data_IF_828328231275
#
_entry.id   IF_828328231275
#
_cell.length_a   1.000
_cell.length_b   1.000
_cell.length_c   1.000
_cell.angle_alpha   90.00
_cell.angle_beta   90.00
_cell.angle_gamma   90.00
#
_symmetry.space_group_name_H-M   'P 1'
#
loop_
_entity.id
_entity.type
_entity.pdbx_description
1 polymer ?
#
# COMPACT_ATOMS: atom_id res chain seq x y z
N UNK A 1 31.14 -9.68 24.98
CA UNK A 1 30.01 -8.88 25.37
C UNK A 1 29.67 -7.76 24.18
N UNK A 2 31.13 -7.25 23.58
CA UNK A 2 30.71 -5.77 23.29
C UNK A 2 30.51 -6.08 21.28
N UNK A 3 31.84 -6.95 21.33
CA UNK A 3 31.93 -7.86 19.89
C UNK A 3 30.38 -8.64 19.19
N UNK A 4 30.07 -9.63 20.30
CA UNK A 4 28.58 -9.64 19.69
C UNK A 4 27.55 -8.94 19.27
N UNK A 5 27.52 -7.93 20.38
CA UNK A 5 26.78 -6.65 19.84
C UNK A 5 26.70 -6.09 18.51
N UNK A 6 28.14 -5.81 18.55
CA UNK A 6 28.51 -5.46 16.90
C UNK A 6 28.35 -6.29 15.88
N UNK A 7 28.00 -7.08 16.39
CA UNK A 7 27.89 -8.35 15.16
C UNK A 7 26.92 -8.46 14.90
N UNK A 8 25.87 -8.43 15.93
CA UNK A 8 24.11 -8.28 16.20
C UNK A 8 23.76 -7.32 15.14
N UNK A 9 24.51 -5.69 15.61
CA UNK A 9 23.84 -4.26 14.46
C UNK A 9 24.11 -4.60 13.40
N UNK A 10 25.72 -5.10 12.87
CA UNK A 10 25.52 -5.29 11.89
C UNK A 10 25.03 -6.46 10.83
N UNK A 11 24.65 -7.61 11.58
CA UNK A 11 23.57 -8.54 10.98
C UNK A 11 22.32 -7.47 10.61
N UNK A 12 21.81 -7.11 12.12
CA UNK A 12 20.62 -5.92 11.46
C UNK A 12 21.18 -5.05 10.52
N UNK A 13 21.98 -4.59 10.41
CA UNK A 13 22.06 -3.10 9.63
C UNK A 13 22.61 -4.02 7.86
N UNK A 14 22.74 -5.41 7.77
CA UNK A 14 22.66 -5.97 6.47
C UNK A 14 21.03 -6.10 5.88
N UNK A 15 20.66 -6.78 6.82
CA UNK A 15 18.95 -7.13 7.04
C UNK A 15 17.98 -6.08 6.70
N UNK A 16 18.68 -4.91 7.28
CA UNK A 16 17.95 -3.48 7.14
C UNK A 16 17.99 -2.88 5.18
N UNK A 17 19.46 -3.28 5.31
CA UNK A 17 19.07 -2.92 3.61
C UNK A 17 19.19 -3.99 2.28
N UNK A 18 19.25 -5.33 2.88
CA UNK A 18 18.64 -6.06 1.87
C UNK A 18 16.88 -6.15 2.11
N UNK A 19 16.09 -5.39 2.98
CA UNK A 19 14.53 -5.58 2.77
C UNK A 19 14.52 -4.43 2.31
N UNK A 20 15.25 -3.61 2.48
CA UNK A 20 14.40 -2.11 2.31
C UNK A 20 14.99 -2.07 0.02
N UNK A 21 15.99 -3.27 -0.16
CA UNK A 21 16.10 -3.04 -1.76
C UNK A 21 14.91 -4.07 -2.30
N UNK A 22 14.08 -5.16 -1.07
CA UNK A 22 13.17 -6.10 -1.47
C UNK A 22 12.28 -4.85 -1.86
N UNK A 23 11.79 -4.16 -0.54
CA UNK A 23 10.34 -3.86 -0.49
C UNK A 23 10.53 -2.66 -1.43
N UNK A 24 11.29 -2.06 -1.99
CA UNK A 24 11.34 -0.63 -3.08
C UNK A 24 11.16 -1.98 -4.76
N UNK A 25 11.63 -2.75 -4.71
CA UNK A 25 11.34 -3.99 -5.78
C UNK A 25 9.66 -4.29 -5.76
N UNK A 26 9.54 -4.68 -4.65
CA UNK A 26 8.13 -5.05 -4.84
C UNK A 26 6.83 -3.68 -4.72
N UNK A 27 7.34 -2.29 -4.47
CA UNK A 27 6.71 -1.47 -4.98
C UNK A 27 7.16 -1.22 -6.31
N UNK A 28 7.74 -1.68 -6.98
CA UNK A 28 8.32 -1.16 -8.16
C UNK A 28 7.36 -2.10 -9.29
N UNK A 29 7.54 -3.35 -8.63
CA UNK A 29 6.50 -4.71 -9.40
C UNK A 29 4.81 -4.35 -9.27
N UNK A 30 4.28 -4.05 -7.80
CA UNK A 30 3.48 -3.40 -8.12
C UNK A 30 2.71 -2.24 -8.83
N UNK A 31 3.82 -1.00 -8.98
CA UNK A 31 3.24 0.01 -9.71
C UNK A 31 3.21 0.03 -10.97
N UNK A 32 4.20 -1.23 -11.61
CA UNK A 32 4.05 -1.75 -13.00
C UNK A 32 2.78 -2.63 -13.51
N UNK A 33 2.17 -3.44 -12.67
CA UNK A 33 1.24 -4.68 -12.38
C UNK A 33 -0.34 -3.38 -12.51
N UNK A 34 -0.15 -2.55 -11.45
CA UNK A 34 -1.57 -1.64 -11.65
C UNK A 34 -1.51 -0.65 -12.61
N UNK A 35 -0.34 0.43 -13.51
CA UNK A 35 -0.31 0.44 -15.10
C UNK A 35 -0.99 -1.17 -16.01
N UNK A 36 -0.82 -1.65 -15.83
CA UNK A 36 -0.48 -2.90 -16.93
C UNK A 36 -2.04 -3.26 -16.79
N UNK A 37 -2.84 -3.28 -15.20
CA UNK A 37 -4.03 -3.31 -15.01
C UNK A 37 -4.94 -2.37 -15.95
N UNK A 38 -4.26 -1.12 -15.73
CA UNK A 38 -5.16 0.20 -16.16
C UNK A 38 -5.32 0.12 -17.55
N UNK A 39 -4.47 -0.34 -18.48
CA UNK A 39 -3.93 -0.57 -19.97
C UNK A 39 -5.28 -1.45 -20.37
N UNK A 40 -4.82 -2.81 -19.66
CA UNK A 40 -5.80 -4.10 -20.07
C UNK A 40 -7.56 -3.23 -19.72
N UNK A 41 -7.58 -2.40 -19.12
CA UNK A 41 -9.12 -2.02 -18.76
C UNK A 41 -9.26 -1.03 -19.63
N UNK A 42 -8.89 -0.28 -19.79
CA UNK A 42 -8.42 0.73 -21.04
C UNK A 42 -9.32 -0.27 -22.64
N UNK A 43 -8.39 -1.09 -22.94
CA UNK A 43 -8.55 -2.22 -23.77
C UNK A 43 -9.68 -2.91 -23.71
N UNK A 44 -10.34 -3.22 -23.05
CA UNK A 44 -11.41 -3.50 -22.95
C UNK A 44 -12.79 -3.08 -22.73
N UNK A 45 -12.96 -2.02 -22.44
CA UNK A 45 -14.07 -0.78 -22.61
C UNK A 45 -13.41 -0.74 -24.22
N UNK A 46 -12.39 -0.31 -25.01
CA UNK A 46 -12.71 -0.18 -26.62
C UNK A 46 -13.05 -1.23 -27.21
N UNK A 47 -12.65 -2.40 -26.64
CA UNK A 47 -13.23 -3.80 -27.11
C UNK A 47 -14.68 -3.84 -27.40
N UNK A 48 -15.40 -3.67 -25.91
CA UNK A 48 -16.81 -3.51 -25.69
C UNK A 48 -17.32 -2.37 -26.65
N UNK A 49 -16.42 -1.34 -27.17
CA UNK A 49 -17.42 -0.07 -27.56
C UNK A 49 -17.29 -1.04 -29.57
N UNK A 50 -15.86 -1.63 -29.66
CA UNK A 50 -16.34 -2.03 -30.77
C UNK A 50 -17.22 -3.45 -31.14
N UNK A 51 -17.79 -4.12 -30.32
CA UNK A 51 -18.38 -5.08 -29.99
C UNK A 51 -19.69 -4.25 -29.68
N UNK A 52 -20.24 -3.24 -29.40
CA UNK A 52 -21.25 -2.67 -29.87
C UNK A 52 -21.62 -2.29 -31.09
N UNK A 53 -20.50 -1.09 -31.60
CA UNK A 53 -20.88 -1.15 -33.03
C UNK A 53 -21.03 -2.11 -34.08
N UNK A 54 -20.49 -3.27 -33.76
CA UNK A 54 -20.86 -4.64 -34.71
C UNK A 54 -21.95 -4.73 -34.40
N UNK A 55 -22.56 -4.69 -33.15
CA UNK A 55 -23.60 -5.54 -33.35
C UNK A 55 -25.05 -4.53 -33.66
N UNK A 56 -24.73 -3.12 -33.23
CA UNK A 56 -25.52 -2.26 -34.26
C UNK A 56 -25.83 -2.24 -35.10
N UNK A 57 -24.58 -2.44 -36.45
CA UNK A 57 -24.46 -2.28 -37.52
C UNK A 57 -24.82 -3.58 -38.28
N UNK A 58 -24.79 -4.71 -37.75
CA UNK A 58 -25.54 -5.25 -37.99
C UNK A 58 -26.84 -5.84 -37.73
N UNK A 59 -27.32 -5.31 -36.81
CA UNK A 59 -28.90 -4.70 -36.41
C UNK A 59 -29.56 -4.36 -37.68
N UNK A 60 -29.01 -3.11 -37.55
CA UNK A 60 -29.41 -1.89 -39.03
C UNK A 60 -29.61 -2.79 -39.85
N UNK A 61 -28.25 -3.60 -40.46
CA UNK A 61 -28.39 -4.18 -41.60
C UNK A 61 -29.57 -5.24 -42.16
N UNK A 62 -29.70 -6.48 -41.38
CA UNK A 62 -30.70 -7.28 -40.49
C UNK A 62 -32.34 -5.88 -41.21
N UNK A 63 -32.35 -5.57 -40.14
CA UNK A 63 -33.54 -5.04 -40.25
C UNK A 63 -33.66 -3.55 -41.77
N UNK A 64 -32.71 -4.01 -42.52
CA UNK A 64 -33.05 -2.90 -44.09
C UNK A 64 -33.06 -4.05 -44.82
N UNK A 65 -32.42 -5.35 -44.47
CA UNK A 65 -33.12 -6.67 -45.46
C UNK A 65 -34.48 -7.26 -45.63
N UNK A 66 -35.13 -6.46 -45.21
CA UNK A 66 -36.36 -6.87 -44.12
C UNK A 66 -37.54 -6.15 -44.62
N UNK A 67 -38.12 -5.99 -45.78
CA UNK A 67 -38.79 -5.19 -46.36
C UNK A 67 -39.94 -5.90 -46.91
N UNK A 68 -41.03 -6.48 -47.23
CA UNK A 68 -41.65 -7.74 -47.82
C UNK A 68 -41.80 -6.84 -48.89
N UNK A 69 -41.93 -7.70 -50.04
CA UNK A 69 -42.50 -7.66 -51.34
C UNK A 69 -42.35 -9.00 -52.14
N UNK A 70 -43.71 -9.26 -52.55
CA UNK A 70 -43.94 -10.77 -52.85
C UNK A 70 -43.56 -11.04 -54.43
N UNK A 71 -43.34 -12.67 -54.91
CA UNK A 71 -42.34 -13.23 -55.67
C UNK A 71 -42.97 -12.77 -57.13
N UNK A 72 -42.09 -12.38 -58.19
CA UNK A 72 -41.92 -12.50 -59.83
C UNK A 72 -40.98 -13.10 -60.33
N UNK A 73 -41.29 -13.94 -61.18
CA UNK A 73 -40.36 -14.80 -62.24
C UNK A 73 -39.20 -14.89 -62.71
N UNK A 74 -38.69 -15.72 -63.19
CA UNK A 74 -36.97 -15.57 -63.45
C UNK A 74 -37.15 -15.07 -64.72
N UNK A 75 -36.10 -14.55 -65.28
CA UNK A 75 -35.27 -13.62 -66.56
C UNK A 75 -34.09 -14.10 -66.49
N UNK A 76 -33.44 -14.76 -67.23
CA UNK A 76 -31.65 -14.98 -67.21
C UNK A 76 -31.28 -14.16 -67.78
N UNK A 77 -29.79 -13.49 -67.76
CA UNK A 77 -28.89 -13.08 -68.58
C UNK A 77 -27.13 -12.60 -67.66
N UNK A 78 -26.32 -12.70 -67.75
CA UNK A 78 -25.09 -12.71 -67.28
C UNK A 78 -24.34 -11.41 -68.38
N UNK A 79 -22.99 -10.85 -68.06
CA UNK A 79 -23.04 -10.24 -67.01
C UNK A 79 -22.80 -8.43 -67.69
N UNK A 80 -23.14 -7.51 -66.59
CA UNK A 80 -22.75 -6.39 -67.02
C UNK A 80 -21.92 -5.48 -65.82
N UNK A 81 -20.55 -5.01 -66.22
CA UNK A 81 -20.07 -4.57 -65.21
C UNK A 81 -21.07 -3.42 -64.43
N UNK A 82 -22.21 -3.31 -63.69
CA UNK A 82 -22.53 -1.84 -63.36
C UNK A 82 -21.57 -1.72 -61.78
N UNK A 83 -21.48 -0.32 -61.89
CA UNK A 83 -21.44 0.21 -60.08
C UNK A 83 -22.41 -0.99 -59.19
N UNK A 84 -21.95 -1.42 -58.02
CA UNK A 84 -23.15 -2.10 -57.10
C UNK A 84 -23.82 -1.45 -56.42
N UNK A 85 -25.04 -1.29 -56.44
CA UNK A 85 -25.76 -0.76 -55.53
C UNK A 85 -25.65 0.51 -54.45
N UNK A 86 -26.22 1.43 -54.31
CA UNK A 86 -26.08 1.96 -53.33
C UNK A 86 -25.61 1.80 -51.83
N UNK A 87 -26.89 0.72 -51.70
CA UNK A 87 -26.73 0.22 -50.37
C UNK A 87 -25.96 -0.67 -49.89
N UNK A 88 -25.23 -1.32 -50.63
CA UNK A 88 -24.43 -2.15 -50.88
C UNK A 88 -22.51 -1.26 -50.66
N UNK A 89 -22.79 0.03 -51.52
CA UNK A 89 -21.75 1.14 -50.94
C UNK A 89 -21.89 1.18 -49.41
N UNK A 90 -22.85 1.25 -48.74
CA UNK A 90 -22.64 2.23 -47.60
C UNK A 90 -22.13 0.95 -46.23
N UNK A 91 -23.44 -0.24 -46.76
CA UNK A 91 -22.80 -1.67 -45.87
C UNK A 91 -20.94 -1.78 -45.66
N UNK A 92 -20.50 -1.80 -47.48
CA UNK A 92 -18.79 -1.66 -47.36
C UNK A 92 -18.36 -0.86 -46.75
N UNK A 93 -18.44 0.42 -46.40
CA UNK A 93 -18.26 1.58 -46.00
C UNK A 93 -18.02 1.34 -44.25
N UNK A 94 -18.89 0.87 -43.88
CA UNK A 94 -19.48 0.41 -42.59
C UNK A 94 -18.26 -0.57 -41.94
N UNK A 95 -18.32 -1.20 -42.91
CA UNK A 95 -17.51 -2.33 -42.72
C UNK A 95 -16.15 -2.37 -42.63
N UNK A 96 -15.69 -1.08 -43.62
CA UNK A 96 -14.45 -0.66 -43.82
C UNK A 96 -13.81 -0.08 -42.25
N UNK A 97 -15.02 0.68 -41.68
CA UNK A 97 -15.17 1.67 -40.40
C UNK A 97 -14.74 0.63 -39.47
N UNK A 98 -15.62 -0.51 -39.35
CA UNK A 98 -15.14 -1.36 -38.27
C UNK A 98 -13.53 -2.18 -38.07
N UNK A 99 -13.45 -2.68 -39.27
CA UNK A 99 -12.03 -3.43 -39.84
C UNK A 99 -11.04 -2.11 -39.11
N UNK A 100 -11.29 -0.98 -39.41
CA UNK A 100 -10.51 0.43 -39.11
C UNK A 100 -10.24 0.23 -37.32
N UNK A 101 -11.51 0.47 -37.04
CA UNK A 101 -11.05 0.37 -35.54
C UNK A 101 -11.09 -1.26 -34.71
N UNK A 102 -11.34 -2.16 -35.31
CA UNK A 102 -10.25 -3.22 -35.24
C UNK A 102 -9.12 -3.30 -35.02
N UNK A 103 -8.29 -2.94 -36.33
CA UNK A 103 -7.00 -2.59 -36.46
C UNK A 103 -6.05 -1.65 -35.38
N UNK A 104 -7.28 -0.54 -34.93
CA UNK A 104 -6.21 0.22 -33.77
C UNK A 104 -6.41 -0.41 -32.66
N UNK A 105 -7.42 -1.26 -32.06
CA UNK A 105 -7.64 -2.03 -30.87
C UNK A 105 -6.47 -2.94 -30.89
N UNK A 106 -6.29 -3.86 -31.75
CA UNK A 106 -5.27 -4.46 -31.92
C UNK A 106 -3.68 -3.83 -31.81
N UNK A 107 -3.71 -2.50 -32.47
CA UNK A 107 -2.15 -2.44 -32.12
C UNK A 107 -2.14 -1.95 -31.00
N UNK A 108 -3.26 -1.28 -30.08
CA UNK A 108 -3.14 -1.02 -28.87
C UNK A 108 -2.65 -2.46 -28.26
N UNK A 109 -3.76 -3.20 -28.41
CA UNK A 109 -3.27 -4.58 -27.67
C UNK A 109 -1.25 -5.60 -27.91
N UNK A 110 -0.88 -4.89 -29.27
CA UNK A 110 0.40 -5.11 -29.35
C UNK A 110 0.90 -4.32 -28.76
N UNK A 111 0.79 -2.94 -28.34
CA UNK A 111 2.03 -2.32 -27.14
C UNK A 111 1.40 -2.41 -25.92
N UNK A 112 0.44 -2.98 -25.32
CA UNK A 112 0.42 -3.53 -24.10
C UNK A 112 0.86 -4.65 -23.76
N UNK A 113 0.47 -6.03 -24.77
CA UNK A 113 1.48 -7.27 -24.80
C UNK A 113 2.67 -6.67 -24.91
N UNK A 114 3.32 -5.93 -25.45
CA UNK A 114 5.19 -6.14 -25.53
C UNK A 114 5.05 -5.36 -23.99
N UNK A 115 4.71 -4.20 -23.11
CA UNK A 115 4.80 -3.84 -22.29
C UNK A 115 4.62 -5.11 -21.23
N UNK A 116 3.75 -6.12 -21.23
CA UNK A 116 3.87 -7.57 -20.66
C UNK A 116 4.96 -8.12 -20.31
N UNK A 117 6.09 -8.23 -21.33
CA UNK A 117 6.63 -8.68 -21.67
C UNK A 117 8.13 -8.70 -20.24
N UNK A 118 9.06 -9.41 -19.79
CA UNK A 118 9.61 -9.39 -18.86
C UNK A 118 10.83 -8.60 -19.40
N UNK A 119 11.10 -7.35 -18.56
CA UNK A 119 12.23 -6.53 -19.03
C UNK A 119 13.89 -6.81 -18.81
N UNK A 120 13.84 -8.22 -18.42
CA UNK A 120 15.25 -8.69 -18.33
C UNK A 120 15.52 -9.99 -18.47
N UNK A 121 15.92 -10.41 -19.57
CA UNK A 121 16.42 -12.32 -18.70
C UNK A 121 16.09 -12.98 -18.09
N UNK A 122 15.67 -13.84 -17.59
CA UNK A 122 15.43 -14.62 -16.01
C UNK A 122 14.21 -13.77 -15.11
N UNK A 123 13.46 -13.14 -15.43
CA UNK A 123 12.01 -12.49 -14.58
C UNK A 123 10.65 -13.66 -15.38
N UNK A 124 10.15 -13.88 -14.14
CA UNK A 124 9.05 -14.69 -14.37
C UNK A 124 8.34 -14.40 -15.42
N UNK A 125 7.24 -14.75 -16.49
CA UNK A 125 6.60 -14.42 -17.64
C UNK A 125 5.11 -13.19 -16.15
N UNK A 126 5.16 -12.57 -16.73
CA UNK A 126 3.74 -11.44 -16.19
C UNK A 126 2.50 -12.26 -16.17
N UNK A 127 2.05 -11.60 -14.92
CA UNK A 127 0.85 -12.66 -14.94
C UNK A 127 -0.27 -12.29 -15.91
N UNK A 128 -1.23 -13.18 -16.34
CA UNK A 128 -2.12 -13.06 -17.70
C UNK A 128 -1.90 -12.63 -19.29
N UNK A 129 -0.28 -12.63 -19.22
CA UNK A 129 0.49 -12.73 -20.80
C UNK A 129 0.17 -13.44 -21.43
N UNK A 130 -0.56 -15.02 -21.15
CA UNK A 130 -0.64 -16.03 -22.06
C UNK A 130 -2.82 -15.36 -22.42
N UNK A 131 -3.10 -14.79 -21.66
CA UNK A 131 -4.50 -14.76 -22.21
C UNK A 131 -4.22 -13.28 -23.27
N UNK A 132 -3.35 -12.32 -22.39
CA UNK A 132 -3.14 -11.37 -23.42
C UNK A 132 -2.90 -11.61 -25.12
N UNK A 133 -1.94 -12.20 -24.88
CA UNK A 133 -1.81 -12.80 -26.53
C UNK A 133 -2.83 -13.44 -26.83
N UNK A 134 -3.77 -14.29 -26.76
CA UNK A 134 -4.95 -14.89 -26.90
C UNK A 134 -5.96 -13.65 -27.35
N UNK A 135 -5.75 -12.98 -26.13
CA UNK A 135 -6.96 -11.51 -26.55
C UNK A 135 -6.10 -11.21 -27.92
N UNK A 136 -4.88 -10.27 -27.95
CA UNK A 136 -4.36 -9.82 -29.20
C UNK A 136 -4.85 -10.96 -30.56
N UNK A 137 -4.64 -11.87 -30.81
CA UNK A 137 -4.93 -12.84 -31.39
C UNK A 137 -6.42 -13.10 -32.28
N UNK A 138 -7.24 -13.20 -31.36
CA UNK A 138 -8.53 -12.99 -31.84
C UNK A 138 -8.93 -11.75 -31.89
N UNK A 139 -8.48 -10.45 -31.83
CA UNK A 139 -8.35 -8.99 -32.05
C UNK A 139 -8.02 -8.75 -33.71
N UNK A 140 -7.09 -9.55 -34.37
CA UNK A 140 -6.53 -9.55 -34.98
C UNK A 140 -7.34 -10.68 -36.23
N UNK A 141 -8.06 -11.72 -35.92
CA UNK A 141 -8.67 -12.28 -36.44
C UNK A 141 -10.34 -11.67 -36.53
N UNK A 142 -10.92 -10.89 -36.16
CA UNK A 142 -11.67 -10.20 -36.03
C UNK A 142 -11.53 -9.02 -37.05
N UNK A 143 -10.69 -8.57 -37.36
CA UNK A 143 -10.05 -7.41 -38.24
C UNK A 143 -10.04 -7.98 -39.50
N UNK A 144 -9.22 -9.32 -39.54
CA UNK A 144 -9.41 -10.16 -40.86
C UNK A 144 -10.60 -10.72 -41.21
N UNK A 145 -11.66 -10.81 -40.11
CA UNK A 145 -13.29 -11.71 -40.59
C UNK A 145 -13.89 -10.17 -41.39
N UNK A 146 -13.37 -8.81 -40.60
CA UNK A 146 -14.31 -7.35 -41.24
C UNK A 146 -13.96 -6.97 -43.02
N UNK A 147 -12.53 -7.71 -42.86
CA UNK A 147 -12.15 -7.83 -44.26
C UNK A 147 -12.56 -8.45 -45.54
N UNK A 148 -12.86 -9.97 -44.76
CA UNK A 148 -13.69 -10.98 -45.21
C UNK A 148 -15.09 -10.50 -45.67
N UNK A 149 -15.60 -9.47 -45.24
CA UNK A 149 -16.96 -8.90 -45.33
C UNK A 149 -17.64 -10.18 -44.93
N UNK A 150 -17.38 -10.57 -43.62
CA UNK A 150 -18.10 -11.65 -42.35
C UNK A 150 -18.04 -10.80 -41.22
N UNK A 151 -19.06 -9.56 -40.68
CA UNK A 151 -19.49 -9.01 -39.65
C UNK A 151 -20.03 -10.43 -38.63
N UNK A 152 -20.46 -11.40 -38.77
CA UNK A 152 -20.89 -12.66 -37.60
C UNK A 152 -19.68 -13.32 -37.51
N UNK A 153 -18.82 -13.61 -38.23
CA UNK A 153 -17.74 -14.35 -37.61
C UNK A 153 -16.60 -13.29 -36.72
N UNK A 154 -16.58 -12.01 -37.32
CA UNK A 154 -16.05 -10.99 -36.95
C UNK A 154 -16.49 -10.88 -34.92
N UNK A 155 -17.63 -10.81 -35.13
CA UNK A 155 -18.52 -10.61 -33.79
C UNK A 155 -18.05 -11.78 -32.73
N UNK A 156 -17.99 -12.87 -32.75
CA UNK A 156 -17.43 -14.21 -32.18
C UNK A 156 -16.29 -14.04 -31.89
N UNK A 157 -15.04 -13.74 -32.79
CA UNK A 157 -13.67 -13.45 -32.64
C UNK A 157 -13.42 -11.71 -31.72
N UNK A 158 -14.46 -11.18 -31.07
CA UNK A 158 -14.45 -9.94 -30.44
C UNK A 158 -15.00 -10.02 -29.22
N UNK A 159 -15.94 -11.68 -29.16
CA UNK A 159 -16.05 -11.81 -27.98
C UNK A 159 -14.82 -12.63 -27.44
N UNK A 160 -14.56 -13.59 -28.08
CA UNK A 160 -12.89 -14.32 -27.80
C UNK A 160 -12.25 -13.61 -27.11
N UNK A 161 -12.16 -12.18 -27.57
CA UNK A 161 -10.83 -11.35 -27.48
C UNK A 161 -11.14 -10.42 -25.96
N UNK A 162 -12.73 -10.52 -25.85
CA UNK A 162 -13.12 -9.68 -24.63
C UNK A 162 -12.87 -10.93 -23.25
N UNK A 163 -13.34 -12.09 -23.62
CA UNK A 163 -13.14 -13.20 -22.65
C UNK A 163 -12.12 -13.42 -22.17
N UNK A 164 -10.79 -13.14 -23.63
CA UNK A 164 -9.20 -13.31 -23.08
C UNK A 164 -8.87 -11.95 -21.94
N UNK A 165 -9.36 -11.06 -22.34
CA UNK A 165 -9.04 -9.82 -21.67
C UNK A 165 -9.32 -9.79 -20.14
N UNK A 166 -10.85 -10.48 -19.89
CA UNK A 166 -11.27 -10.14 -18.50
C UNK A 166 -10.25 -11.45 -17.35
N UNK A 167 -9.99 -12.44 -18.43
CA UNK A 167 -9.07 -13.12 -17.96
C UNK A 167 -7.89 -12.62 -17.35
N UNK A 168 -7.49 -11.80 -18.65
CA UNK A 168 -5.80 -10.80 -18.19
C UNK A 168 -5.95 -10.78 -17.32
N UNK A 169 -7.46 -9.71 -16.48
CA UNK A 169 -7.34 -8.92 -15.51
C UNK A 169 -7.53 -9.47 -14.49
N UNK A 170 -7.88 -10.60 -14.29
CA UNK A 170 -8.06 -11.85 -13.39
C UNK A 170 -6.63 -12.09 -12.97
N UNK A 171 -5.97 -12.33 -13.79
CA UNK A 171 -4.32 -12.90 -13.65
C UNK A 171 -3.66 -11.80 -12.75
N UNK A 172 -4.41 -10.72 -13.48
CA UNK A 172 -3.48 -8.75 -13.32
C UNK A 172 -3.52 -9.27 -11.90
N UNK A 173 -5.34 -8.99 -11.12
CA UNK A 173 -5.47 -8.89 -9.78
C UNK A 173 -4.80 -9.73 -8.96
N UNK A 174 -5.05 -11.04 -9.08
CA UNK A 174 -4.51 -12.00 -8.19
C UNK A 174 -2.99 -11.54 -8.13
N UNK A 175 -2.25 -11.83 -9.03
CA UNK A 175 -0.90 -10.79 -8.91
C UNK A 175 -0.88 -9.60 -7.75
N UNK A 176 -1.29 -8.47 -8.14
CA UNK A 176 -1.47 -7.47 -7.31
C UNK A 176 -1.89 -7.70 -6.14
N UNK A 177 -2.75 -8.68 -5.70
CA UNK A 177 -3.59 -9.43 -4.25
C UNK A 177 -2.22 -9.88 -3.65
N UNK A 178 -1.42 -10.87 -4.32
CA UNK A 178 -0.04 -11.35 -3.95
C UNK A 178 1.02 -10.77 -3.72
N UNK A 179 1.65 -9.44 -4.83
CA UNK A 179 2.41 -8.21 -4.20
C UNK A 179 2.06 -7.72 -3.03
N UNK A 180 0.68 -7.14 -3.00
CA UNK A 180 0.38 -6.46 -2.05
C UNK A 180 0.39 -6.72 -0.62
N UNK A 181 0.05 -8.18 -0.31
CA UNK A 181 0.42 -8.88 0.48
C UNK A 181 2.06 -9.16 1.12
N UNK A 182 2.59 -9.54 -0.04
CA UNK A 182 3.97 -9.65 0.55
C UNK A 182 4.96 -8.34 0.99
N UNK A 183 4.03 -7.11 -0.29
CA UNK A 183 4.80 -5.90 0.46
C UNK A 183 4.28 -5.25 2.02
N UNK A 184 3.14 -5.90 2.42
CA UNK A 184 2.55 -5.62 3.91
C UNK A 184 3.46 -6.57 4.94
N UNK A 185 3.61 -7.81 4.39
CA UNK A 185 4.87 -8.86 4.98
C UNK A 185 6.06 -8.11 5.33
N UNK A 186 6.94 -7.97 4.16
CA UNK A 186 7.82 -6.77 4.00
C UNK A 186 8.14 -5.56 5.04
N UNK A 187 7.18 -5.10 5.07
CA UNK A 187 6.98 -3.44 5.73
C UNK A 187 7.14 -4.42 7.31
N UNK A 188 6.19 -5.15 7.39
CA UNK A 188 5.82 -5.45 9.03
C UNK A 188 7.21 -5.67 9.56
N UNK A 189 8.18 -6.85 8.27
CA UNK A 189 9.40 -7.13 9.37
C UNK A 189 10.65 -6.35 9.11
N UNK A 190 10.75 -5.45 8.50
CA UNK A 190 11.29 -3.82 8.55
C UNK A 190 10.61 -3.88 9.52
N UNK A 191 9.74 -2.87 9.95
CA UNK A 191 9.21 -2.20 11.20
C UNK A 191 9.54 -3.04 12.48
N UNK A 192 9.08 -4.58 12.70
CA UNK A 192 9.62 -5.23 13.37
C UNK A 192 11.00 -4.81 13.95
N UNK A 193 12.18 -5.38 12.99
CA UNK A 193 13.62 -5.17 13.16
C UNK A 193 13.84 -3.77 14.16
N UNK A 194 13.06 -2.68 13.19
CA UNK A 194 13.50 -1.16 13.80
C UNK A 194 12.84 -0.96 15.16
N UNK A 195 11.68 -1.61 15.46
CA UNK A 195 10.99 -1.10 16.71
C UNK A 195 12.10 -2.17 17.93
N UNK A 196 12.48 -3.44 17.39
CA UNK A 196 13.30 -4.09 18.07
C UNK A 196 14.80 -3.03 18.45
N UNK A 197 15.24 -3.09 18.15
CA UNK A 197 16.42 -1.69 17.45
C UNK A 197 16.07 -0.69 18.68
N UNK A 198 15.27 0.01 18.39
CA UNK A 198 14.89 0.99 19.12
C UNK A 198 14.76 0.31 20.29
N UNK A 199 14.02 -0.14 21.09
CA UNK A 199 13.50 -0.38 22.14
C UNK A 199 14.88 -1.27 23.05
N UNK A 200 15.94 -1.67 22.03
CA UNK A 200 16.98 -1.95 22.62
C UNK A 200 18.41 -1.12 23.20
N UNK A 201 18.26 -0.27 22.08
CA UNK A 201 18.58 1.31 22.43
C UNK A 201 18.01 2.58 23.46
N UNK A 202 16.28 2.28 23.56
CA UNK A 202 15.70 2.93 24.93
C UNK A 202 16.28 2.28 26.27
N UNK A 203 16.00 1.09 25.78
CA UNK A 203 16.24 0.46 27.61
C UNK A 203 17.85 0.59 28.33
N UNK A 204 18.78 0.75 26.92
CA UNK A 204 20.27 1.12 27.20
C UNK A 204 20.23 2.17 27.93
N UNK A 205 19.56 3.61 27.39
CA UNK A 205 19.26 5.00 27.80
C UNK A 205 18.68 5.14 29.13
N UNK A 206 17.79 4.29 29.31
CA UNK A 206 16.96 4.33 30.74
C UNK A 206 17.79 3.52 31.86
N UNK A 207 18.71 2.56 31.52
CA UNK A 207 19.56 2.12 32.57
C UNK A 207 20.91 3.19 32.86
N UNK A 208 21.20 3.80 31.73
CA UNK A 208 22.52 4.66 31.93
C UNK A 208 21.62 6.15 32.96
N UNK A 209 20.61 6.83 32.65
CA UNK A 209 19.88 7.18 33.07
C UNK A 209 19.73 6.65 34.52
N UNK A 210 19.29 5.33 34.89
CA UNK A 210 19.05 5.23 36.98
C UNK A 210 20.62 5.34 37.40
N UNK A 211 21.43 5.23 36.50
CA UNK A 211 23.00 5.09 37.45
C UNK A 211 23.59 6.29 37.41
N UNK A 212 23.22 7.48 35.98
CA UNK A 212 23.33 8.52 36.36
C UNK A 212 22.69 9.98 37.54
N UNK A 213 21.06 8.95 37.66
CA UNK A 213 20.64 9.63 38.73
C UNK A 213 20.90 8.93 40.42
N UNK A 214 21.66 8.27 40.51
CA UNK A 214 22.15 7.53 41.57
C UNK A 214 22.86 8.45 42.85
N UNK A 215 23.75 9.98 41.68
CA UNK A 215 24.10 10.84 42.47
C UNK A 215 24.11 12.00 41.81
N UNK A 216 23.80 13.35 42.70
CA UNK A 216 23.58 14.27 42.07
C UNK A 216 25.26 15.08 41.17
N UNK A 217 24.31 15.82 40.40
CA UNK A 217 25.44 16.21 39.18
C UNK A 217 26.27 16.95 39.84
N UNK A 218 26.84 17.52 40.83
CA UNK A 218 27.87 18.17 41.53
C UNK A 218 28.81 17.32 42.05
N UNK A 219 28.09 15.91 41.71
CA UNK A 219 29.33 14.66 42.54
C UNK A 219 30.13 13.80 41.70
N UNK A 220 29.44 14.28 40.27
CA UNK A 220 29.68 13.71 39.11
C UNK A 220 31.49 13.32 39.07
N UNK A 221 32.01 12.15 38.79
CA UNK A 221 33.38 12.44 38.30
C UNK A 221 33.24 12.57 36.66
N UNK A 222 34.29 12.69 36.36
CA UNK A 222 34.51 12.75 34.75
C UNK A 222 34.15 11.10 33.96
N UNK A 223 34.56 10.06 34.93
CA UNK A 223 33.49 9.01 34.11
C UNK A 223 31.83 9.29 33.74
N UNK A 224 31.51 10.00 34.59
CA UNK A 224 29.54 9.88 34.60
C UNK A 224 29.22 11.09 33.44
N UNK A 225 30.24 11.96 33.67
CA UNK A 225 30.41 13.37 32.33
C UNK A 225 30.27 12.59 30.98
N UNK A 226 31.64 11.36 30.82
CA UNK A 226 31.48 10.73 29.72
C UNK A 226 30.61 10.16 29.84
N UNK A 227 29.94 9.18 30.39
CA UNK A 227 28.20 8.16 30.59
C UNK A 227 27.39 9.08 30.36
N UNK A 228 27.01 10.21 30.78
CA UNK A 228 25.93 11.39 30.48
C UNK A 228 26.13 11.58 28.68
N UNK A 229 27.30 12.14 27.95
CA UNK A 229 27.68 12.52 26.66
C UNK A 229 27.53 11.04 25.50
N UNK A 230 27.88 10.17 26.06
CA UNK A 230 27.51 8.44 25.75
C UNK A 230 25.93 8.28 25.39
N UNK A 231 25.05 8.26 26.68
CA UNK A 231 24.03 8.41 27.00
C UNK A 231 23.27 9.18 25.48
N UNK A 232 23.41 10.52 25.95
CA UNK A 232 22.95 11.57 25.14
C UNK A 232 22.88 11.48 23.48
N UNK A 233 24.29 10.38 23.22
CA UNK A 233 24.21 10.17 21.83
C UNK A 233 23.69 9.11 21.58
N UNK A 234 23.49 8.30 22.17
CA UNK A 234 22.68 7.04 21.82
C UNK A 234 21.01 7.31 22.15
N UNK A 235 20.79 8.41 22.50
CA UNK A 235 19.28 8.95 22.71
C UNK A 235 19.28 9.73 21.47
N UNK A 236 19.80 10.41 20.94
CA UNK A 236 20.21 11.14 19.28
C UNK A 236 19.85 10.26 18.37
N UNK A 237 20.65 9.50 18.57
CA UNK A 237 20.60 8.12 17.44
C UNK A 237 18.91 7.40 17.39
N UNK A 238 18.72 7.56 18.55
CA UNK A 238 17.31 6.64 18.48
C UNK A 238 16.18 7.71 18.20
N UNK A 239 16.42 9.00 18.67
CA UNK A 239 15.51 10.21 17.80
C UNK A 239 15.40 9.76 16.05
N UNK A 240 16.64 9.41 15.70
CA UNK A 240 16.42 9.72 14.46
C UNK A 240 15.98 8.72 13.34
N UNK A 241 16.39 6.91 14.02
CA UNK A 241 15.76 6.08 13.51
C UNK A 241 14.02 6.25 13.96
N UNK A 242 13.44 6.62 14.84
CA UNK A 242 12.36 6.81 15.09
C UNK A 242 11.69 8.13 13.93
N UNK A 243 11.93 8.97 14.20
CA UNK A 243 11.84 9.96 12.79
C UNK A 243 11.88 9.23 11.21
N UNK A 244 13.12 8.57 11.39
CA UNK A 244 13.25 8.01 9.79
C UNK A 244 12.22 6.78 9.65
N UNK A 245 11.80 5.99 11.02
CA UNK A 245 10.22 4.96 10.95
C UNK A 245 9.23 5.69 10.53
N UNK A 246 9.03 6.86 10.77
CA UNK A 246 7.71 7.63 10.96
C UNK A 246 7.72 8.10 9.44
N UNK A 247 8.80 8.55 9.03
CA UNK A 247 8.50 9.02 7.60
C UNK A 247 7.70 7.60 6.55
N UNK A 248 8.88 6.68 6.71
CA UNK A 248 8.57 5.00 6.32
C UNK A 248 6.53 4.79 6.49
N UNK A 249 6.29 4.85 7.73
CA UNK A 249 4.90 4.81 8.02
C UNK A 249 3.77 5.76 7.66
N UNK A 250 4.34 7.09 7.17
CA UNK A 250 3.30 8.02 6.42
C UNK A 250 3.35 8.12 5.62
N UNK A 251 4.50 7.33 4.49
CA UNK A 251 4.43 7.06 2.97
C UNK A 251 3.42 6.23 2.69
N UNK A 252 3.33 5.24 3.79
CA UNK A 252 2.73 3.48 3.36
C UNK A 252 1.14 4.14 3.71
N UNK A 253 0.76 4.92 4.45
CA UNK A 253 -0.35 5.82 4.73
C UNK A 253 -1.64 4.72 5.20
N UNK A 254 -1.34 3.43 5.09
CA UNK A 254 -2.57 2.31 5.59
C UNK A 254 -3.04 2.85 6.93
N UNK A 255 -2.09 3.04 7.56
CA UNK A 255 -2.38 3.08 9.39
C UNK A 255 -2.81 4.13 9.80
N UNK A 256 -3.44 4.61 10.71
CA UNK A 256 -4.20 6.12 11.18
C UNK A 256 -3.28 6.14 12.61
N UNK A 257 -3.41 5.15 13.82
CA UNK A 257 -3.03 5.50 15.02
C UNK A 257 -1.66 5.26 15.07
N UNK A 258 -0.97 4.37 14.17
CA UNK A 258 0.72 4.32 14.24
C UNK A 258 1.32 5.28 14.08
N UNK A 259 1.22 6.13 13.34
CA UNK A 259 2.04 7.24 12.64
C UNK A 259 2.04 8.48 13.59
N UNK A 260 0.59 8.49 14.40
CA UNK A 260 0.73 9.29 15.46
C UNK A 260 1.07 9.12 16.87
N UNK A 261 1.35 8.07 17.43
CA UNK A 261 1.48 7.41 18.04
C UNK A 261 3.96 7.56 18.17
N UNK A 262 4.19 7.24 17.01
CA UNK A 262 5.38 7.78 16.44
C UNK A 262 5.81 9.14 16.80
N UNK A 263 4.42 9.98 16.54
CA UNK A 263 4.86 11.21 16.20
C UNK A 263 5.14 11.93 17.89
N UNK A 264 4.05 11.51 18.93
CA UNK A 264 4.09 11.53 20.17
C UNK A 264 5.16 10.59 21.02
N UNK A 265 5.52 9.99 20.51
CA UNK A 265 6.81 8.97 21.34
C UNK A 265 8.34 10.05 20.96
N UNK A 266 8.54 10.59 19.57
CA UNK A 266 9.46 11.33 19.38
C UNK A 266 9.56 12.37 20.02
N UNK A 267 8.13 13.68 20.21
CA UNK A 267 8.08 14.21 21.43
C UNK A 267 8.27 14.43 23.03
N UNK A 268 8.30 12.73 22.99
CA UNK A 268 8.53 12.24 24.57
C UNK A 268 10.39 12.49 24.42
N UNK A 269 10.81 12.02 23.71
CA UNK A 269 12.31 11.57 23.24
C UNK A 269 13.01 12.84 23.40
N UNK A 270 12.50 13.52 22.13
CA UNK A 270 13.08 14.90 22.49
C UNK A 270 13.21 16.17 23.99
N UNK A 271 12.19 15.65 24.68
CA UNK A 271 11.95 15.93 26.24
C UNK A 271 12.94 15.50 27.14
N UNK A 272 13.19 14.37 26.60
CA UNK A 272 14.36 13.46 27.21
C UNK A 272 15.96 14.26 26.86
N UNK A 273 15.79 14.12 25.40
CA UNK A 273 17.24 14.80 25.16
C UNK A 273 17.58 16.40 25.47
N UNK A 274 16.45 17.44 26.13
CA UNK A 274 16.37 18.38 26.80
C UNK A 274 17.03 18.27 28.22
N UNK A 275 16.10 17.09 28.83
CA UNK A 275 16.49 17.20 30.06
C UNK A 275 18.18 16.25 30.22
N UNK A 276 18.79 15.72 29.33
CA UNK A 276 19.53 14.92 29.71
C UNK A 276 20.58 15.94 29.26
N UNK A 277 20.97 16.65 28.13
CA UNK A 277 21.18 18.52 28.32
C UNK A 277 21.28 19.05 29.18
N UNK A 278 20.59 19.29 29.88
CA UNK A 278 20.53 20.37 31.30
C UNK A 278 21.00 19.40 32.43
N UNK A 279 21.39 18.18 31.74
CA UNK A 279 22.63 16.92 33.23
C UNK A 279 21.30 16.68 33.95
N UNK A 280 20.00 16.74 34.00
CA UNK A 280 18.74 16.30 34.71
C UNK A 280 18.11 14.53 34.32
N UNK A 281 19.05 13.83 35.08
CA UNK A 281 18.70 12.41 35.13
C UNK A 281 17.92 12.06 36.30
N UNK A 282 16.90 12.84 36.29
CA UNK A 282 16.20 12.90 37.69
C UNK A 282 14.94 11.78 37.34
N UNK A 283 14.27 11.41 38.11
CA UNK A 283 13.40 10.58 38.39
C UNK A 283 12.15 10.75 37.00
N UNK A 284 11.85 11.60 37.11
CA UNK A 284 10.72 12.61 35.88
C UNK A 284 11.53 12.07 34.26
N UNK A 285 12.66 12.23 34.24
CA UNK A 285 12.98 12.12 33.09
C UNK A 285 13.24 10.32 32.68
N UNK A 286 13.53 9.80 33.86
CA UNK A 286 13.46 7.82 33.95
C UNK A 286 11.86 7.70 33.38
N UNK A 287 10.81 8.30 33.88
CA UNK A 287 9.15 8.12 34.11
C UNK A 287 9.22 8.29 32.69
N UNK A 288 9.44 9.30 32.15
CA UNK A 288 9.45 9.91 30.60
C UNK A 288 9.91 8.58 29.72
N UNK A 289 11.01 7.94 29.87
CA UNK A 289 11.68 6.54 28.97
C UNK A 289 10.87 5.45 29.15
N UNK A 290 10.76 5.10 30.58
CA UNK A 290 9.56 4.71 30.75
C UNK A 290 8.38 4.42 29.98
N UNK A 291 7.70 5.61 29.80
CA UNK A 291 6.44 5.70 29.21
C UNK A 291 7.06 5.14 27.42
N UNK A 292 8.19 5.53 26.78
CA UNK A 292 8.34 5.78 25.62
C UNK A 292 8.63 3.89 25.13
N UNK A 293 9.36 3.59 26.12
CA UNK A 293 9.88 1.72 26.40
C UNK A 293 8.38 1.03 26.27
N UNK A 294 7.39 1.66 27.29
CA UNK A 294 6.30 0.59 27.19
C UNK A 294 4.96 1.20 25.82
N UNK A 295 5.30 2.22 25.30
CA UNK A 295 4.74 2.84 23.81
C UNK A 295 5.21 1.53 22.79
N UNK A 296 6.98 1.34 22.71
CA UNK A 296 7.75 0.80 21.44
C UNK A 296 7.08 -0.54 22.19
N UNK A 297 7.18 -0.93 23.14
CA UNK A 297 7.06 -3.02 23.41
C UNK A 297 5.47 -2.46 23.01
N UNK A 298 4.24 -1.59 22.96
CA UNK A 298 3.25 -1.96 22.57
C UNK A 298 2.79 -2.32 21.17
N UNK A 299 3.95 -1.32 20.24
CA UNK A 299 3.29 -1.27 18.56
C UNK A 299 4.13 -2.65 18.56
N UNK A 300 5.28 -2.49 19.15
CA UNK A 300 6.08 -4.00 18.76
C UNK A 300 5.38 -5.07 18.83
N UNK A 301 4.31 -5.86 19.65
CA UNK A 301 3.60 -6.77 20.46
C UNK A 301 2.02 -6.68 19.49
N UNK A 302 1.72 -5.59 18.73
CA UNK A 302 0.62 -5.48 17.73
C UNK A 302 1.51 -5.96 16.34
N UNK A 303 2.32 -5.57 15.97
CA UNK A 303 3.22 -5.76 14.66
C UNK A 303 3.60 -7.49 14.94
N UNK A 304 4.09 -7.70 15.77
CA UNK A 304 4.53 -8.84 15.41
C UNK A 304 3.43 -10.01 15.39
N UNK A 305 2.14 -9.61 16.54
CA UNK A 305 0.87 -10.53 16.60
C UNK A 305 0.23 -10.64 15.24
N UNK A 306 0.42 -9.70 14.35
CA UNK A 306 -0.01 -8.87 12.75
C UNK A 306 0.57 -9.87 11.82
N UNK A 307 1.93 -10.29 11.76
CA UNK A 307 2.77 -11.41 11.37
C UNK A 307 2.88 -12.62 11.84
N UNK A 308 2.87 -12.87 12.79
CA UNK A 308 1.68 -14.19 13.77
C UNK A 308 0.68 -14.67 12.63
N UNK A 309 -0.23 -13.58 12.60
CA UNK A 309 -1.33 -14.42 12.03
C UNK A 309 -1.49 -14.07 10.29
N UNK A 310 -0.39 -13.89 9.92
CA UNK A 310 -0.37 -13.87 8.33
C UNK A 310 0.60 -14.81 7.87
N UNK A 311 1.48 -15.33 8.74
CA UNK A 311 1.99 -16.73 8.73
C UNK A 311 0.83 -18.10 9.05
N UNK A 312 0.55 -18.00 9.81
CA UNK A 312 -1.06 -18.69 9.87
C UNK A 312 -2.16 -18.99 8.97
N UNK A 313 -2.02 -17.75 8.18
CA UNK A 313 -3.31 -17.40 7.17
C UNK A 313 -2.78 -18.35 5.56
N UNK A 314 -1.22 -18.36 5.34
CA UNK A 314 -0.48 -19.15 4.16
C UNK A 314 -0.92 -20.36 4.42
N UNK A 315 -0.94 -20.98 6.08
CA UNK A 315 -1.21 -22.53 5.98
C UNK A 315 -3.22 -22.89 5.36
N UNK A 316 -3.84 -21.97 4.76
CA UNK A 316 -4.87 -22.56 4.61
C UNK A 316 -5.38 -21.84 2.92
N UNK A 317 -6.29 -22.90 2.29
CA UNK A 317 -6.48 -22.71 1.01
C UNK A 317 -7.43 -21.38 0.89
N UNK A 318 -6.80 -21.00 -0.33
CA UNK A 318 -7.43 -19.35 -0.50
C UNK A 318 -8.91 -19.56 -0.57
N UNK A 319 -9.75 -19.17 0.54
CA UNK A 319 -11.51 -18.68 0.59
C UNK A 319 -11.47 -17.44 -0.17
N UNK A 320 -12.77 -17.85 -1.26
CA UNK A 320 -12.96 -16.33 -1.99
C UNK A 320 -13.24 -15.66 -1.43
N UNK A 321 -12.40 -14.46 -0.94
CA UNK A 321 -12.71 -13.17 -0.18
C UNK A 321 -13.27 -12.03 -1.66
N UNK A 322 -14.25 -10.95 -1.42
CA UNK A 322 -14.63 -10.38 -2.05
C UNK A 322 -13.63 -9.29 -2.91
N UNK A 323 -13.51 -8.46 -3.90
CA UNK A 323 -13.11 -7.57 -4.30
C UNK A 323 -12.81 -6.41 -3.49
N UNK A 324 -11.87 -6.48 -2.52
CA UNK A 324 -11.65 -4.65 -2.42
C UNK A 324 -10.17 -4.55 -3.25
N UNK A 325 -10.26 -3.41 -3.97
CA UNK A 325 -9.16 -2.99 -4.91
C UNK A 325 -8.12 -2.19 -3.89
N UNK A 326 -8.19 -2.51 -2.68
CA UNK A 326 -7.70 -1.86 -1.85
C UNK A 326 -6.62 -2.51 -1.05
N UNK A 327 -5.26 -2.12 -0.96
CA UNK A 327 -3.52 -2.53 0.20
C UNK A 327 -4.26 -2.82 1.23
N UNK A 328 -4.17 -4.11 1.89
CA UNK A 328 -4.78 -4.78 2.91
C UNK A 328 -4.07 -3.75 4.42
N UNK A 329 -4.21 -3.32 4.91
CA UNK A 329 -4.08 -2.63 6.42
C UNK A 329 -2.71 -3.05 6.66
N UNK A 330 -1.73 -2.20 6.97
CA UNK A 330 -0.45 -2.97 7.81
C UNK A 330 -1.18 -3.74 9.13
N UNK A 331 -1.86 -2.89 9.72
CA UNK A 331 -2.75 -3.74 10.71
C UNK A 331 -4.25 -3.86 10.92
N UNK A 332 -4.94 -4.58 11.25
CA UNK A 332 -6.29 -4.72 11.57
C UNK A 332 -6.71 -3.62 12.25
N UNK A 333 -7.91 -3.44 11.70
CA UNK A 333 -8.90 -1.98 12.55
C UNK A 333 -8.94 -2.20 14.39
N UNK A 334 -9.58 -3.49 14.45
CA UNK A 334 -9.08 -4.03 16.09
C UNK A 334 -8.07 -3.94 16.55
N UNK A 335 -6.67 -4.02 16.21
CA UNK A 335 -5.28 -4.07 16.39
C UNK A 335 -4.83 -2.52 17.10
N UNK A 336 -5.39 -1.39 15.61
CA UNK A 336 -5.86 0.09 16.10
C UNK A 336 -6.28 0.36 17.06
N UNK A 337 -7.82 -0.27 17.45
CA UNK A 337 -8.33 0.33 18.54
C UNK A 337 -7.92 -0.24 19.78
N UNK A 338 -7.00 -1.33 20.12
CA UNK A 338 -6.50 -1.84 21.08
C UNK A 338 -5.15 -1.17 21.65
N UNK A 339 -4.21 -0.67 20.45
CA UNK A 339 -3.47 0.42 20.55
C UNK A 339 -3.95 2.09 20.92
N UNK A 340 -5.02 2.06 20.31
CA UNK A 340 -5.74 3.44 20.72
C UNK A 340 -6.50 3.23 22.35
N UNK A 341 -7.18 2.59 22.61
CA UNK A 341 -7.66 1.86 24.52
C UNK A 341 -6.35 1.93 25.03
N UNK A 342 -4.99 2.04 24.87
CA UNK A 342 -3.74 1.97 25.90
C UNK A 342 -3.28 3.16 25.74
N UNK A 343 -3.40 3.70 24.46
CA UNK A 343 -2.76 5.30 25.00
C UNK A 343 -3.82 5.85 25.40
N UNK A 344 -5.30 6.17 25.54
CA UNK A 344 -6.18 6.72 26.16
C UNK A 344 -6.43 5.90 27.26
N UNK A 345 -5.73 4.97 27.82
CA UNK A 345 -5.93 4.49 29.57
C UNK A 345 -4.63 5.15 29.81
N UNK A 346 -3.20 5.26 29.75
CA UNK A 346 -2.35 5.86 30.04
C UNK A 346 -2.31 7.47 30.18
N UNK A 347 -2.79 8.07 28.91
CA UNK A 347 -3.20 9.35 29.27
C UNK A 347 -4.08 9.84 30.34
N UNK A 348 -4.99 8.99 30.95
CA UNK A 348 -6.28 9.22 31.78
C UNK A 348 -5.43 8.96 33.12
N UNK A 349 -4.52 7.98 33.30
CA UNK A 349 -3.62 7.78 33.97
C UNK A 349 -2.63 8.27 34.42
N UNK A 350 -2.21 9.31 33.35
CA UNK A 350 -1.14 10.26 33.87
C UNK A 350 -1.60 11.46 34.22
N UNK A 351 -3.15 11.56 33.86
CA UNK A 351 -4.09 13.46 34.07
C UNK A 351 -4.30 13.35 35.79
N UNK A 352 -4.51 12.26 36.20
CA UNK A 352 -5.03 11.48 37.59
C UNK A 352 -3.39 11.55 38.38
N UNK A 353 -2.93 11.39 37.78
CA UNK A 353 -1.15 11.39 38.58
C UNK A 353 -0.88 12.56 38.82
N UNK A 354 -1.13 13.71 37.72
CA UNK A 354 -0.28 15.35 37.44
C UNK A 354 -2.02 15.74 38.46
N UNK A 355 -2.68 15.53 38.09
CA UNK A 355 -3.91 15.93 39.40
C UNK A 355 -3.73 16.08 40.83
N UNK A 356 -3.34 15.08 41.04
CA UNK A 356 -2.54 14.67 42.33
C UNK A 356 -1.19 15.09 42.79
N UNK A 357 -0.57 15.45 42.20
CA UNK A 357 0.82 16.39 42.24
C UNK A 357 0.36 17.97 42.11
N UNK A 358 -0.55 18.13 41.66
CA UNK A 358 -0.97 19.74 41.59
C UNK A 358 -1.79 19.97 42.79
N UNK A 359 -2.51 18.96 42.86
CA UNK A 359 -2.80 19.22 44.65
C UNK A 359 -2.05 19.16 45.62
N UNK A 360 -0.86 18.48 45.71
CA UNK A 360 0.21 18.86 46.71
C UNK A 360 1.45 19.80 46.30
N UNK A 361 1.19 20.31 45.36
CA UNK A 361 2.57 20.93 45.03
C UNK A 361 2.15 22.44 45.45
N UNK A 362 2.54 23.30 45.66
CA UNK A 362 2.64 24.57 46.11
C UNK A 362 3.56 25.76 45.58
N UNK A 363 4.89 25.36 45.28
CA UNK A 363 6.39 25.84 44.78
C UNK A 363 5.16 26.72 43.49
N UNK A 364 5.20 28.11 42.87
CA UNK A 364 4.71 28.67 41.48
C UNK A 364 5.46 27.86 40.54
N UNK A 365 6.39 27.68 40.79
CA UNK A 365 8.00 27.19 39.20
C UNK A 365 7.11 25.61 38.93
N UNK A 366 6.92 25.15 40.30
CA UNK A 366 6.25 23.60 40.26
C UNK A 366 4.88 23.25 39.90
N UNK A 367 4.11 24.16 39.78
CA UNK A 367 2.63 24.90 39.78
C UNK A 367 2.37 24.76 37.96
N UNK A 368 3.33 25.80 37.58
CA UNK A 368 3.55 25.86 36.35
C UNK A 368 3.71 24.89 35.78
N UNK A 369 4.92 24.18 35.62
CA UNK A 369 5.56 23.02 35.13
C UNK A 369 4.67 22.01 35.00
N UNK A 370 3.52 21.55 35.96
CA UNK A 370 2.49 20.64 36.16
C UNK A 370 1.57 21.12 35.00
N UNK A 371 0.81 22.61 35.27
CA UNK A 371 0.07 23.15 33.89
C UNK A 371 0.42 22.83 32.88
N UNK A 372 1.60 23.31 32.25
CA UNK A 372 2.25 22.71 31.17
C UNK A 372 1.99 21.48 30.70
N UNK A 373 2.69 20.39 31.86
CA UNK A 373 1.66 18.48 31.54
C UNK A 373 0.49 18.41 31.20
N UNK A 374 -0.40 19.33 31.75
CA UNK A 374 -1.76 19.33 31.71
C UNK A 374 -2.09 19.72 30.44
N UNK A 375 -1.92 20.58 29.60
CA UNK A 375 -2.02 20.72 28.66
C UNK A 375 -1.79 20.29 27.30
N UNK A 376 -0.08 19.75 27.44
CA UNK A 376 0.19 18.56 26.85
C UNK A 376 -0.95 17.26 26.53
N UNK A 377 -0.92 16.67 28.23
CA UNK A 377 -2.26 15.62 27.86
C UNK A 377 -3.74 15.70 27.03
N UNK A 378 -4.11 17.24 27.59
CA UNK A 378 -5.19 17.83 26.25
C UNK A 378 -5.14 17.60 24.86
N UNK A 379 -3.97 17.98 24.57
CA UNK A 379 -3.49 18.00 22.86
C UNK A 379 -3.33 17.02 22.56
N UNK A 380 -3.05 15.78 23.58
CA UNK A 380 -3.21 14.65 23.07
C UNK A 380 -4.26 13.93 22.77
N UNK A 381 -5.03 14.13 24.38
CA UNK A 381 -6.41 13.37 23.69
C UNK A 381 -7.34 14.05 22.73
N UNK A 382 -7.15 15.21 22.54
CA UNK A 382 -8.04 16.26 21.09
C UNK A 382 -7.27 15.36 20.12
N UNK A 383 -5.67 15.23 19.86
CA UNK A 383 -5.40 14.45 18.79
C UNK A 383 -6.30 13.09 18.69
N UNK A 384 -6.03 12.45 19.73
CA UNK A 384 -5.88 10.93 19.76
C UNK A 384 -8.04 10.64 19.67
N UNK A 385 -8.85 11.88 19.94
CA UNK A 385 -10.10 11.98 19.63
C UNK A 385 -10.35 12.04 17.79
N UNK A 386 -9.51 12.89 17.50
CA UNK A 386 -9.58 13.31 15.23
C UNK A 386 -8.87 11.53 15.20
N UNK A 387 -7.95 11.12 15.72
CA UNK A 387 -7.98 9.69 14.85
C UNK A 387 -8.66 9.08 15.58
N UNK A 388 -9.38 9.11 16.27
CA UNK A 388 -10.90 8.05 16.30
C UNK A 388 -12.26 8.22 15.41
N UNK A 389 -11.96 9.55 14.95
CA UNK A 389 -13.09 10.17 13.55
C UNK A 389 -12.23 9.37 12.23
N UNK A 390 -11.03 9.59 12.15
CA UNK A 390 -10.64 9.10 10.83
C UNK A 390 -10.99 7.96 10.62
N UNK A 391 -10.60 7.21 12.05
CA UNK A 391 -10.88 5.25 11.30
C UNK A 391 -11.97 5.38 11.40
N UNK A 392 -13.06 5.90 11.93
CA UNK A 392 -14.50 6.03 11.76
C UNK A 392 -15.30 6.05 10.47
N UNK A 393 -14.35 7.21 9.72
CA UNK A 393 -14.66 7.60 8.24
C UNK A 393 -14.26 6.80 7.33
N UNK A 394 -13.29 5.78 7.98
CA UNK A 394 -12.59 4.64 6.67
C UNK A 394 -13.47 3.75 6.87
N UNK A 395 -14.03 3.30 7.70
CA UNK A 395 -14.96 2.19 7.87
C UNK A 395 -16.32 2.35 7.16
#
# INVERSE_FOLDING_TARGET
>A
AQEALLEDLHTVLELLTSSLNELDRLRERRARLEELKQDVRKLLDEQLEALYRTQHARRQAQRDNVAPGEPGEPAAQPPSESPPPPESREIRRLLEQLESLQREVHRRAVEVEQSMRPARDGQPPTPGAESMESARRSMRDAAEQFGREDPAAAEAEQRSALDSLQETLDALDDALRQVRQEEREETLAALETRLRGLLSQERRVREAVAELGAQPASEWTRLQELRLTETRSLHADAIEQAEATLRILRDEGTTVIIPELFAQMIEDMTQVAARLDAADPSEPTGVLLDGIISQIEEILDAVSQQRDRDADADEQPPGEQPQQEQTPPLLPPSAELKLMRGVQVRLNERSVELMRRLEAESADDAVAALRDAFERIARRQLRLAEQARLMNERQ
#
